data_IF_239907321448
#
_entry.id   IF_239907321448
#
_cell.length_a   1.000
_cell.length_b   1.000
_cell.length_c   1.000
_cell.angle_alpha   90.00
_cell.angle_beta   90.00
_cell.angle_gamma   90.00
#
_symmetry.space_group_name_H-M   'P 1'
#
loop_
_entity.id
_entity.type
_entity.pdbx_description
1 polymer ?
#
# COMPACT_ATOMS: atom_id res chain seq x y z
N UNK A 1 -7.37 13.76 -8.21
CA UNK A 1 -5.80 13.99 -8.30
C UNK A 1 -5.20 12.33 -8.53
N UNK A 2 -3.93 12.76 -9.36
CA UNK A 2 -3.55 11.23 -9.51
C UNK A 2 -1.47 11.36 -10.07
N UNK A 3 -0.94 10.81 -9.07
CA UNK A 3 0.33 10.77 -9.64
C UNK A 3 0.75 9.27 -10.23
N UNK A 4 1.38 9.87 -11.23
CA UNK A 4 2.27 8.38 -12.13
C UNK A 4 3.39 8.15 -11.79
N UNK A 5 4.27 7.14 -12.20
CA UNK A 5 5.88 6.39 -12.56
C UNK A 5 6.29 6.69 -11.14
N UNK A 6 5.50 6.46 -10.45
CA UNK A 6 6.08 6.15 -9.03
C UNK A 6 6.62 4.79 -9.02
N UNK A 7 7.47 4.30 -7.70
CA UNK A 7 8.31 2.94 -7.35
C UNK A 7 7.61 2.67 -6.25
N UNK A 8 6.84 1.64 -5.75
CA UNK A 8 6.29 1.30 -4.93
C UNK A 8 7.49 -0.11 -4.25
N UNK A 9 7.82 0.39 -3.02
CA UNK A 9 8.30 -0.02 -1.90
C UNK A 9 7.66 -1.04 -1.13
N UNK A 10 7.90 -2.14 -0.68
CA UNK A 10 7.04 -2.96 1.11
C UNK A 10 8.28 -3.37 1.72
N UNK A 11 7.42 -3.68 3.07
CA UNK A 11 8.53 -3.86 4.05
C UNK A 11 7.74 -3.67 5.26
N UNK A 12 8.44 -4.11 6.09
CA UNK A 12 8.16 -4.24 7.63
C UNK A 12 8.25 -2.87 8.20
N UNK A 13 7.03 -2.23 9.20
CA UNK A 13 7.03 -1.29 10.04
C UNK A 13 6.82 -1.72 11.23
N UNK A 14 7.41 -0.72 12.24
CA UNK A 14 7.12 -1.05 13.39
C UNK A 14 5.88 -1.37 14.28
N UNK A 15 5.47 -0.51 13.80
CA UNK A 15 3.64 -0.34 13.68
C UNK A 15 2.87 -1.14 13.36
N UNK A 16 3.36 -1.91 12.41
CA UNK A 16 2.46 -3.22 11.54
C UNK A 16 3.32 -3.90 12.53
N UNK A 17 4.08 -4.47 13.08
CA UNK A 17 4.73 -5.53 14.00
C UNK A 17 3.56 -5.77 15.39
N UNK A 18 3.58 -4.37 15.44
CA UNK A 18 2.61 -4.08 16.96
C UNK A 18 1.54 -4.51 16.85
N UNK A 19 1.19 -4.08 15.81
CA UNK A 19 -0.63 -4.37 15.61
C UNK A 19 -0.99 -5.70 15.10
N UNK A 20 0.17 -6.75 14.51
CA UNK A 20 -0.31 -7.89 14.31
C UNK A 20 -0.45 -8.92 15.60
N UNK A 21 0.66 -8.54 16.78
CA UNK A 21 0.52 -9.06 18.09
C UNK A 21 -0.64 -9.29 18.45
N UNK A 22 -1.29 -7.85 18.29
CA UNK A 22 -2.97 -7.41 18.63
C UNK A 22 -3.72 -8.27 17.75
N UNK A 23 -3.58 -8.88 16.61
CA UNK A 23 -4.39 -9.97 16.26
C UNK A 23 -4.55 -9.13 14.73
N UNK A 24 -4.65 -10.20 13.61
CA UNK A 24 -4.43 -9.85 12.15
C UNK A 24 -5.55 -9.24 11.65
N UNK A 25 -6.94 -9.05 12.23
CA UNK A 25 -8.24 -9.16 12.06
C UNK A 25 -8.86 -7.63 12.21
N UNK A 26 -7.87 -7.02 13.65
CA UNK A 26 -8.09 -5.67 14.33
C UNK A 26 -7.81 -4.48 12.92
N UNK A 27 -9.09 -3.53 13.62
CA UNK A 27 -9.11 -2.05 13.26
C UNK A 27 -7.34 -1.65 12.84
N UNK A 28 -6.64 -1.90 14.38
CA UNK A 28 -5.32 -1.27 14.29
C UNK A 28 -4.62 -2.17 13.23
N UNK A 29 -4.72 -3.12 13.08
CA UNK A 29 -3.90 -4.08 11.47
C UNK A 29 -4.09 -3.28 10.61
N UNK A 30 -5.40 -2.73 10.07
CA UNK A 30 -5.64 -2.47 9.37
C UNK A 30 -5.26 -0.70 9.28
N UNK A 31 -5.28 -0.16 10.20
CA UNK A 31 -4.21 1.20 10.39
C UNK A 31 -2.91 1.46 10.40
N UNK A 32 -2.41 -0.12 10.37
CA UNK A 32 -0.55 0.21 10.43
C UNK A 32 -0.37 0.20 9.37
N UNK A 33 -1.09 -1.39 8.53
CA UNK A 33 -0.67 -2.01 7.29
C UNK A 33 -1.43 -1.66 6.01
N UNK A 34 -2.65 -0.76 6.33
CA UNK A 34 -3.50 -0.60 4.70
C UNK A 34 -3.37 0.75 4.91
N UNK A 35 -1.81 1.25 4.52
CA UNK A 35 -1.31 2.71 4.64
C UNK A 35 -0.64 2.64 2.96
N UNK A 36 -0.40 3.50 2.72
CA UNK A 36 0.71 3.86 1.22
C UNK A 36 1.21 5.20 2.13
N UNK A 37 2.77 5.40 2.41
CA UNK A 37 3.02 6.38 2.74
C UNK A 37 3.88 7.15 1.38
N UNK A 38 3.85 8.57 1.67
CA UNK A 38 4.42 9.57 0.71
C UNK A 38 5.69 10.58 1.24
N UNK A 39 6.88 10.68 -0.01
CA UNK A 39 7.27 11.85 -0.04
C UNK A 39 6.27 13.49 0.45
N UNK A 40 6.60 14.08 1.33
CA UNK A 40 5.81 15.50 1.53
C UNK A 40 5.47 15.93 0.20
N UNK A 41 6.46 16.05 -0.57
CA UNK A 41 6.61 16.18 -2.21
C UNK A 41 5.20 16.15 -3.13
N UNK A 42 5.34 14.85 -3.15
CA UNK A 42 4.56 14.11 -4.00
C UNK A 42 2.88 14.01 -3.03
N UNK A 43 3.01 14.14 -1.67
CA UNK A 43 1.88 13.81 -1.19
C UNK A 43 0.90 15.62 -1.42
N UNK A 44 1.80 16.75 -1.62
CA UNK A 44 1.39 17.98 -1.95
C UNK A 44 0.93 18.25 -3.12
N UNK A 45 1.64 17.17 -4.09
CA UNK A 45 0.70 16.59 -5.25
C UNK A 45 -0.18 16.56 -5.74
N UNK A 46 -0.53 15.04 -4.68
CA UNK A 46 -2.15 14.83 -4.52
C UNK A 46 -2.88 15.39 -4.09
N UNK A 47 -2.90 16.53 -3.11
CA UNK A 47 -3.83 17.68 -2.93
C UNK A 47 -4.76 16.72 -1.96
N UNK A 48 -4.31 16.18 -1.27
CA UNK A 48 -5.29 15.19 -0.46
C UNK A 48 -4.77 15.34 0.91
N UNK A 49 -6.02 14.97 2.29
CA UNK A 49 -5.60 15.36 3.50
C UNK A 49 -5.09 13.60 3.75
N UNK A 50 -4.19 13.71 4.72
CA UNK A 50 -3.86 12.06 5.40
C UNK A 50 -5.15 11.44 5.76
N UNK A 51 -5.02 10.38 5.46
CA UNK A 51 -5.46 9.52 5.95
C UNK A 51 -7.16 9.40 4.73
N UNK A 52 -7.02 9.99 3.54
CA UNK A 52 -7.60 10.14 2.62
C UNK A 52 -7.34 8.87 1.58
N UNK A 53 -8.39 7.91 1.42
CA UNK A 53 -8.30 6.72 0.83
C UNK A 53 -7.76 7.01 -1.19
N UNK A 54 -6.50 6.24 -1.51
CA UNK A 54 -6.09 6.22 -2.40
C UNK A 54 -6.08 4.95 -3.17
N UNK A 55 -6.39 5.07 -4.42
CA UNK A 55 -5.65 3.61 -5.27
C UNK A 55 -4.65 3.59 -5.51
N UNK A 56 -3.73 2.19 -5.71
CA UNK A 56 -2.40 2.16 -5.85
C UNK A 56 -2.87 0.94 -7.13
N UNK A 57 -2.04 1.09 -7.85
CA UNK A 57 -1.67 0.37 -9.33
C UNK A 57 -0.75 0.15 -9.75
N UNK A 58 -0.94 -1.16 -10.12
CA UNK A 58 0.76 -1.56 -10.59
C UNK A 58 0.62 -2.69 -11.72
N UNK A 59 1.14 -3.08 -12.34
CA UNK A 59 0.95 -4.09 -13.54
C UNK A 59 0.56 -5.71 -13.43
N UNK A 60 0.56 -5.63 -11.91
CA UNK A 60 -0.08 -6.95 -11.14
C UNK A 60 -1.42 -6.88 -10.52
N UNK A 61 -2.03 -5.79 -10.07
CA UNK A 61 -2.95 -5.75 -9.80
C UNK A 61 -3.38 -3.48 -9.42
N UNK A 62 -4.37 -4.11 -8.21
CA UNK A 62 -4.44 -2.80 -7.39
C UNK A 62 -5.62 -2.77 -5.88
N UNK A 63 -5.18 -1.69 -5.25
CA UNK A 63 -5.73 -1.86 -4.10
C UNK A 63 -5.75 -0.26 -3.65
N UNK A 64 -7.03 -0.37 -2.90
CA UNK A 64 -7.19 1.00 -2.21
C UNK A 64 -6.83 1.21 -0.67
N UNK A 65 -5.55 1.78 -0.07
CA UNK A 65 -5.11 1.74 1.17
C UNK A 65 -5.12 3.48 1.62
N UNK A 66 -4.90 3.53 2.69
CA UNK A 66 -5.44 5.00 3.50
C UNK A 66 -4.08 5.93 2.69
N UNK A 67 -4.20 6.80 2.45
CA UNK A 67 -2.59 7.94 2.40
C UNK A 67 -1.99 8.46 3.25
N UNK A 68 -0.98 8.45 3.44
CA UNK A 68 -0.11 9.16 4.86
C UNK A 68 1.15 9.86 4.51
N UNK A 69 1.66 10.54 5.12
CA UNK A 69 3.02 11.56 4.72
C UNK A 69 3.91 10.78 5.86
N UNK A 70 5.16 10.45 4.95
CA UNK A 70 6.58 9.52 5.82
C UNK A 70 7.32 10.78 6.51
N UNK A 71 8.03 10.24 7.41
CA UNK A 71 8.78 11.56 8.25
C UNK A 71 10.92 10.93 7.46
N UNK A 72 10.63 9.65 6.89
CA UNK A 72 11.58 9.40 6.77
C UNK A 72 12.28 10.48 5.49
N UNK A 73 13.47 10.77 5.10
CA UNK A 73 14.51 11.58 4.78
C UNK A 73 13.30 11.63 2.97
N UNK A 74 13.88 12.53 2.57
CA UNK A 74 13.49 13.44 1.48
C UNK A 74 13.37 11.86 0.29
N UNK A 75 12.54 11.33 -0.86
CA UNK A 75 12.45 10.55 -1.73
C UNK A 75 11.39 10.53 -2.39
N UNK A 76 11.28 11.53 -3.40
CA UNK A 76 10.27 11.60 -5.00
C UNK A 76 10.04 10.85 -5.18
N UNK A 77 8.94 10.39 -5.62
CA UNK A 77 8.49 9.23 -6.52
C UNK A 77 8.59 8.09 -6.19
N UNK A 78 9.02 7.95 -4.72
CA UNK A 78 8.98 6.49 -3.84
C UNK A 78 7.57 6.43 -3.15
N UNK A 79 7.02 5.41 -3.29
CA UNK A 79 5.76 4.91 -1.98
C UNK A 79 6.07 3.96 -1.59
N UNK A 80 5.44 3.88 -0.18
CA UNK A 80 5.62 2.28 0.75
C UNK A 80 4.80 2.00 1.28
N UNK A 81 4.00 0.71 1.01
CA UNK A 81 2.88 0.16 1.60
C UNK A 81 3.79 -0.70 2.90
N UNK A 82 2.80 -0.98 3.91
CA UNK A 82 3.88 -2.20 4.93
C UNK A 82 3.24 -3.46 3.99
N UNK A 83 3.94 -4.44 4.79
CA UNK A 83 3.90 -5.67 3.89
C UNK A 83 2.55 -6.55 4.46
N UNK A 84 1.82 -7.23 3.86
CA UNK A 84 0.04 -7.84 4.25
C UNK A 84 -0.34 -7.71 3.44
N UNK A 85 -1.82 -8.33 3.17
CA UNK A 85 -2.79 -8.60 2.47
C UNK A 85 -2.90 -7.38 1.60
N UNK A 86 -2.94 -5.77 1.97
CA UNK A 86 -3.11 -4.78 0.78
C UNK A 86 -1.87 -4.82 -0.11
N UNK A 87 -0.80 -4.94 0.36
CA UNK A 87 0.81 -4.71 -0.21
C UNK A 87 0.82 -6.24 -1.30
N UNK A 88 -0.01 -7.04 -0.87
CA UNK A 88 0.45 -8.25 -1.71
C UNK A 88 -0.67 -8.53 -3.04
N UNK A 89 -1.81 -7.55 -2.80
CA UNK A 89 -2.59 -6.87 -4.40
C UNK A 89 -1.67 -6.15 -5.60
N UNK A 90 -0.15 -5.99 -5.06
CA UNK A 90 0.31 -5.05 -6.08
C UNK A 90 1.61 -5.59 -6.52
N UNK A 91 1.90 -6.20 -5.23
CA UNK A 91 3.43 -6.90 -5.99
C UNK A 91 3.54 -8.15 -6.87
N UNK A 92 4.67 -8.17 -7.89
CA UNK A 92 4.98 -9.08 -8.85
C UNK A 92 4.28 -10.55 -8.57
N UNK A 93 4.15 -11.25 -8.88
CA UNK A 93 4.23 -12.90 -8.11
C UNK A 93 5.27 -13.76 -8.36
N UNK A 94 5.99 -13.56 -9.95
CA UNK A 94 6.84 -13.70 -10.64
C UNK A 94 7.95 -14.06 -9.73
N UNK A 95 8.05 -15.13 -9.49
CA UNK A 95 9.60 -16.00 -8.56
C UNK A 95 10.86 -15.85 -9.55
N UNK A 96 11.47 -15.58 -10.79
CA UNK A 96 12.42 -16.02 -11.38
C UNK A 96 12.70 -17.03 -11.16
N UNK A 97 11.91 -18.30 -11.12
CA UNK A 97 12.48 -19.42 -10.57
C UNK A 97 13.03 -19.39 -9.44
N UNK A 98 13.49 -18.56 -8.51
CA UNK A 98 14.25 -18.52 -7.02
C UNK A 98 13.24 -18.90 -5.80
N UNK A 99 11.86 -19.12 -6.39
CA UNK A 99 10.71 -19.36 -5.01
C UNK A 99 10.24 -18.43 -4.52
N UNK A 100 10.80 -16.99 -4.82
CA UNK A 100 11.09 -15.79 -3.82
C UNK A 100 10.07 -14.59 -4.75
N UNK A 101 9.13 -14.32 -4.45
CA UNK A 101 8.32 -13.16 -5.59
C UNK A 101 8.96 -11.84 -5.67
N UNK A 102 8.69 -10.83 -6.44
CA UNK A 102 9.23 -9.57 -6.28
C UNK A 102 8.64 -8.51 -5.92
N UNK A 103 8.73 -8.17 -4.31
CA UNK A 103 8.07 -7.29 -2.84
C UNK A 103 8.05 -6.18 -3.62
N UNK A 104 9.62 -6.10 -3.84
CA UNK A 104 9.62 -4.08 -3.98
C UNK A 104 10.33 -3.40 -5.13
N UNK A 105 10.27 -2.35 -5.59
CA UNK A 105 10.14 -1.54 -6.85
C UNK A 105 9.54 -1.77 -8.01
N UNK A 106 8.60 -1.99 -7.86
CA UNK A 106 7.37 -1.90 -8.42
C UNK A 106 7.18 -0.40 -9.46
N UNK A 107 6.66 -0.47 -10.52
CA UNK A 107 6.42 0.89 -11.31
C UNK A 107 5.07 0.67 -10.87
N UNK A 108 4.31 2.18 -10.16
CA UNK A 108 3.01 2.28 -9.50
C UNK A 108 2.62 3.59 -10.21
N UNK A 109 1.18 4.03 -10.27
CA UNK A 109 0.17 5.04 -10.46
C UNK A 109 -0.53 5.21 -8.61
N UNK A 110 -0.95 6.03 -8.62
CA UNK A 110 -1.72 6.50 -7.54
C UNK A 110 -2.72 7.06 -7.64
N UNK A 111 -3.92 6.99 -7.43
CA UNK A 111 -5.16 8.02 -7.83
C UNK A 111 -6.24 8.89 -6.54
N UNK A 112 -6.29 9.26 -6.03
CA UNK A 112 -7.47 9.84 -5.30
C UNK A 112 -8.91 9.00 -5.22
N UNK A 113 -9.19 8.69 -4.19
CA UNK A 113 -10.30 8.26 -4.14
C UNK A 113 -11.18 8.86 -2.91
N UNK A 114 -11.95 10.10 -3.49
CA UNK A 114 -13.01 10.67 -2.56
C UNK A 114 -14.36 9.59 -2.40
N UNK A 115 -14.30 9.37 -1.00
CA UNK A 115 -15.61 8.83 -0.71
C UNK A 115 -15.09 6.91 -1.04
N UNK A 116 -13.76 6.55 -1.50
CA UNK A 116 -13.15 5.64 -1.47
C UNK A 116 -13.57 4.73 -0.18
N UNK A 117 -13.39 2.95 0.24
CA UNK A 117 -13.69 2.40 0.70
C UNK A 117 -12.08 1.49 0.95
N UNK A 118 -11.76 1.71 2.31
CA UNK A 118 -9.72 0.66 2.56
C UNK A 118 -11.20 -0.92 3.02
N UNK A 119 -10.67 -1.81 2.67
CA UNK A 119 -11.65 -3.02 3.09
C UNK A 119 -10.22 -3.41 4.02
N UNK A 120 -11.13 -4.03 4.85
CA UNK A 120 -10.49 -4.84 6.02
C UNK A 120 -9.53 -6.15 5.73
N UNK A 121 -8.68 -7.03 6.09
CA UNK A 121 -7.92 -7.91 5.58
C UNK A 121 -8.85 -9.07 5.24
N UNK A 122 -10.06 -9.60 5.49
CA UNK A 122 -10.84 -10.53 5.77
C UNK A 122 -11.84 -9.91 4.64
N UNK A 123 -12.41 -8.92 4.05
CA UNK A 123 -12.81 -8.61 2.80
C UNK A 123 -12.25 -8.60 1.40
N UNK A 124 -10.76 -7.85 1.74
CA UNK A 124 -9.94 -8.03 0.91
C UNK A 124 -9.20 -9.23 0.29
N UNK A 125 -9.20 -10.30 1.34
CA UNK A 125 -8.94 -11.87 0.69
C UNK A 125 -10.12 -12.67 0.14
N UNK A 126 -11.53 -11.85 0.73
CA UNK A 126 -12.62 -12.57 0.36
C UNK A 126 -12.81 -12.17 -1.27
N UNK A 127 -12.21 -11.13 -1.79
CA UNK A 127 -12.37 -10.98 -3.28
C UNK A 127 -11.34 -11.98 -3.92
N UNK A 128 -10.07 -13.01 -3.13
CA UNK A 128 -9.54 -13.54 -4.32
C UNK A 128 -9.81 -15.07 -3.90
N UNK A 129 -11.32 -14.57 -4.97
CA UNK A 129 -11.98 -15.90 -4.98
C UNK A 129 -11.02 -17.35 -5.88
N UNK A 130 -10.64 -18.12 -5.21
CA UNK A 130 -10.08 -19.51 -6.23
C UNK A 130 -10.67 -19.69 -7.12
N UNK A 131 -10.75 -19.65 -7.98
CA UNK A 131 -11.27 -19.89 -10.18
C UNK A 131 -11.42 -21.33 -9.82
#
# INVERSE_FOLDING_TARGET
MSLNNLTLLTGRTINQGIALEGGKTTKENVRAAAICTFDKSDFKELDCMVGTPVKVTTDYGEVVVYSTITEEGPHPGIIFIPMGPWANQVVNPDTQATGTPTYKGMKAKVEVMKGGKVLDALQLIGQLKEG
#
